data_IF_713124994120
#
_entry.id   IF_713124994120
#
_cell.length_a   1.000
_cell.length_b   1.000
_cell.length_c   1.000
_cell.angle_alpha   90.00
_cell.angle_beta   90.00
_cell.angle_gamma   90.00
#
_symmetry.space_group_name_H-M   'P 1'
#
loop_
_entity.id
_entity.type
_entity.pdbx_description
1 polymer ?
#
# COMPACT_ATOMS: atom_id res chain seq x y z
N UNK A 1 56.55 19.01 33.40
CA UNK A 1 55.23 18.66 33.03
C UNK A 1 54.52 19.76 31.78
N UNK A 2 54.55 20.81 32.37
CA UNK A 2 53.74 22.28 31.48
C UNK A 2 55.26 22.84 30.64
N UNK A 3 56.49 22.46 30.79
CA UNK A 3 57.11 22.85 29.91
C UNK A 3 57.36 22.25 28.41
N UNK A 4 57.37 20.68 28.65
CA UNK A 4 56.90 20.06 27.63
C UNK A 4 56.06 20.17 26.68
N UNK A 5 54.59 20.96 27.34
CA UNK A 5 53.37 21.03 26.76
C UNK A 5 53.61 22.69 25.56
N UNK A 6 54.72 23.26 26.53
CA UNK A 6 54.99 24.76 26.05
C UNK A 6 55.86 24.47 24.81
N UNK A 7 56.92 23.67 24.66
CA UNK A 7 57.87 23.31 23.58
C UNK A 7 56.89 23.06 22.37
N UNK A 8 56.27 21.82 22.62
CA UNK A 8 55.23 21.17 21.60
C UNK A 8 54.59 22.27 21.04
N UNK A 9 53.95 23.41 21.60
CA UNK A 9 53.16 24.75 21.16
C UNK A 9 54.27 25.27 19.93
N UNK A 10 55.14 25.91 20.83
CA UNK A 10 56.27 26.87 20.25
C UNK A 10 56.79 25.72 19.11
N UNK A 11 56.86 24.44 18.49
CA UNK A 11 57.03 23.64 17.62
C UNK A 11 55.93 23.74 16.16
N UNK A 12 54.52 23.93 17.09
CA UNK A 12 53.35 24.44 15.93
C UNK A 12 53.29 25.64 15.14
N UNK A 13 53.66 26.54 16.44
CA UNK A 13 53.98 27.73 15.63
C UNK A 13 54.91 28.75 15.06
N UNK A 14 56.58 28.01 14.82
CA UNK A 14 57.39 27.87 14.53
C UNK A 14 57.34 27.65 12.73
N UNK A 15 56.17 26.69 13.05
CA UNK A 15 55.93 25.75 11.43
C UNK A 15 54.60 25.68 11.07
N UNK A 16 53.78 26.94 11.48
CA UNK A 16 52.11 27.44 11.24
C UNK A 16 51.64 26.62 10.05
N UNK A 17 52.38 27.35 8.70
CA UNK A 17 51.84 26.71 7.44
C UNK A 17 51.58 24.91 7.32
N UNK A 18 52.79 24.70 7.54
CA UNK A 18 52.54 23.13 7.26
C UNK A 18 51.43 22.34 8.59
N UNK A 19 51.83 22.80 10.11
CA UNK A 19 50.65 22.53 10.75
C UNK A 19 49.01 23.05 10.25
N UNK A 20 48.77 24.11 10.12
CA UNK A 20 47.97 24.22 9.59
C UNK A 20 47.29 23.09 8.06
N UNK A 21 48.33 22.99 7.37
CA UNK A 21 47.74 22.18 6.15
C UNK A 21 47.72 20.77 6.45
N UNK A 22 48.42 20.38 7.23
CA UNK A 22 48.72 18.91 7.68
C UNK A 22 46.78 18.95 8.87
N UNK A 23 46.57 19.71 9.46
CA UNK A 23 45.34 19.56 10.39
C UNK A 23 43.97 19.86 9.54
N UNK A 24 44.71 20.69 8.43
CA UNK A 24 43.15 21.07 7.22
C UNK A 24 43.10 19.62 6.22
N UNK A 25 44.27 19.32 6.16
CA UNK A 25 43.63 17.46 5.21
C UNK A 25 43.32 16.59 6.38
N UNK A 26 43.67 16.50 7.71
CA UNK A 26 42.67 15.53 8.74
C UNK A 26 41.56 16.22 8.59
N UNK A 27 40.94 17.31 9.05
CA UNK A 27 39.58 17.85 8.96
C UNK A 27 39.02 17.64 8.21
N UNK A 28 39.46 17.95 6.51
CA UNK A 28 38.65 17.07 5.79
C UNK A 28 38.39 16.08 5.13
N UNK A 29 39.00 15.32 5.87
CA UNK A 29 39.16 13.66 5.60
C UNK A 29 37.77 13.06 6.58
N UNK A 30 38.03 13.63 8.05
CA UNK A 30 37.15 13.29 9.08
C UNK A 30 35.69 13.93 7.99
N UNK A 31 35.79 14.77 8.04
CA UNK A 31 34.25 15.34 7.44
C UNK A 31 33.66 15.31 6.22
N UNK A 32 34.61 14.18 5.17
CA UNK A 32 34.32 14.21 4.12
C UNK A 32 33.73 12.17 4.65
N UNK A 33 34.31 11.48 5.40
CA UNK A 33 33.87 10.28 5.92
C UNK A 33 32.36 10.63 6.90
N UNK A 34 32.54 11.61 7.30
CA UNK A 34 31.07 12.33 8.26
C UNK A 34 29.96 12.08 7.15
N UNK A 35 30.17 13.01 6.08
CA UNK A 35 29.41 13.51 5.21
C UNK A 35 28.93 12.22 4.22
N UNK A 36 29.46 11.27 4.26
CA UNK A 36 29.22 9.70 3.12
C UNK A 36 28.21 8.90 4.09
N UNK A 37 28.75 8.85 5.58
CA UNK A 37 28.38 8.03 6.14
C UNK A 37 27.13 8.62 6.90
N UNK A 38 26.63 9.95 7.31
CA UNK A 38 25.06 10.35 7.03
C UNK A 38 24.14 10.45 6.19
N UNK A 39 24.86 10.63 4.81
CA UNK A 39 24.24 10.58 3.40
C UNK A 39 24.32 8.83 3.40
N UNK A 40 24.65 8.49 3.60
CA UNK A 40 24.39 6.39 3.01
C UNK A 40 23.16 6.41 4.59
N UNK A 41 23.29 6.81 5.22
CA UNK A 41 22.49 6.34 6.71
C UNK A 41 21.15 7.37 6.38
N UNK A 42 21.15 8.47 6.18
CA UNK A 42 19.58 9.25 6.08
C UNK A 42 19.33 8.39 4.36
N UNK A 43 19.55 7.89 3.43
CA UNK A 43 19.42 8.02 2.10
C UNK A 43 18.99 5.89 2.82
N UNK A 44 19.66 5.08 3.53
CA UNK A 44 19.19 3.92 4.10
C UNK A 44 17.54 4.31 4.79
N UNK A 45 17.05 5.21 5.92
CA UNK A 45 16.56 5.40 6.41
C UNK A 45 14.97 5.82 5.41
N UNK A 46 15.98 6.61 4.53
CA UNK A 46 14.85 7.18 3.73
C UNK A 46 14.16 6.15 2.71
N UNK A 47 15.25 5.18 2.52
CA UNK A 47 14.42 4.03 0.85
C UNK A 47 13.98 2.77 2.37
N UNK A 48 13.95 2.81 3.55
CA UNK A 48 13.48 1.99 4.57
C UNK A 48 12.17 2.71 5.43
N UNK A 49 12.14 3.87 5.14
CA UNK A 49 10.67 4.58 5.24
C UNK A 49 9.92 4.49 4.24
N UNK A 50 10.17 4.77 2.96
CA UNK A 50 9.39 4.56 1.28
C UNK A 50 9.45 2.54 1.09
N UNK A 51 9.93 1.59 1.51
CA UNK A 51 9.42 0.54 1.84
C UNK A 51 9.19 0.20 2.85
N UNK A 52 8.98 0.65 3.88
CA UNK A 52 7.56 0.39 4.88
C UNK A 52 6.96 1.25 4.91
N UNK A 53 7.40 2.48 4.34
CA UNK A 53 6.32 3.50 4.39
C UNK A 53 5.25 4.22 4.24
N UNK A 54 4.57 3.16 4.01
CA UNK A 54 3.02 3.33 3.83
C UNK A 54 2.54 2.38 5.40
N UNK A 55 3.56 3.14 6.54
CA UNK A 55 3.00 2.55 7.87
C UNK A 55 2.32 1.43 8.44
N UNK A 56 2.22 0.22 6.92
CA UNK A 56 1.52 -1.14 7.61
C UNK A 56 2.55 -1.90 7.05
N UNK A 57 2.89 -2.63 7.63
CA UNK A 57 4.36 -3.63 7.72
C UNK A 57 3.33 -4.69 6.83
N UNK A 58 2.48 -4.24 5.58
CA UNK A 58 2.13 -5.01 4.37
C UNK A 58 2.79 -5.61 3.62
N UNK A 59 2.91 -6.66 2.80
CA UNK A 59 3.63 -6.85 1.63
C UNK A 59 2.07 -7.17 0.83
N UNK A 60 2.35 -6.74 -0.47
CA UNK A 60 1.24 -7.10 -1.36
C UNK A 60 2.22 -8.15 -2.05
N UNK A 61 1.04 -9.44 -2.43
CA UNK A 61 1.50 -10.59 -3.22
C UNK A 61 0.87 -10.59 -4.46
N UNK A 62 0.73 -9.85 -5.79
CA UNK A 62 0.10 -10.03 -6.84
C UNK A 62 0.73 -11.02 -7.58
N UNK A 63 -0.46 -11.55 -8.09
CA UNK A 63 -0.16 -12.42 -9.14
C UNK A 63 0.29 -11.76 -10.23
N UNK A 64 1.00 -12.34 -11.20
CA UNK A 64 1.85 -11.48 -12.28
C UNK A 64 1.89 -12.23 -13.66
N UNK A 65 1.74 -12.08 -14.93
CA UNK A 65 2.41 -12.71 -15.93
C UNK A 65 3.02 -11.45 -16.89
N UNK A 66 4.80 -12.22 -16.77
CA UNK A 66 5.79 -11.55 -17.19
C UNK A 66 5.69 -10.30 -16.24
N UNK A 67 5.65 -9.14 -16.87
CA UNK A 67 6.19 -7.99 -15.99
C UNK A 67 4.81 -7.04 -15.96
N UNK A 68 3.65 -7.72 -16.34
CA UNK A 68 1.99 -7.05 -15.92
C UNK A 68 1.17 -7.82 -14.92
N UNK A 69 0.08 -7.06 -13.81
CA UNK A 69 -0.48 -7.94 -13.42
C UNK A 69 -1.80 -8.84 -13.58
N UNK A 70 -1.72 -10.07 -13.58
CA UNK A 70 -3.03 -11.11 -14.05
C UNK A 70 -4.32 -10.88 -14.10
N UNK A 71 -4.74 -10.19 -14.76
CA UNK A 71 -6.24 -10.00 -14.98
C UNK A 71 -6.97 -10.86 -15.50
N UNK A 72 -7.69 -11.03 -14.62
CA UNK A 72 -9.05 -12.46 -14.66
C UNK A 72 -9.89 -12.14 -15.88
N UNK A 73 -9.86 -11.16 -16.59
CA UNK A 73 -11.01 -10.47 -17.20
C UNK A 73 -10.81 -11.16 -18.70
N UNK A 74 -9.36 -10.68 -18.50
CA UNK A 74 -8.95 -10.93 -19.99
C UNK A 74 -8.10 -12.32 -20.30
N UNK A 75 -8.05 -13.01 -19.15
CA UNK A 75 -7.02 -13.95 -18.90
C UNK A 75 -5.58 -13.94 -19.28
N UNK A 76 -5.13 -15.55 -19.73
CA UNK A 76 -3.74 -15.64 -19.72
C UNK A 76 -3.58 -14.80 -21.07
N UNK A 77 -2.47 -13.90 -20.98
CA UNK A 77 -2.07 -13.18 -22.68
C UNK A 77 -1.54 -14.00 -23.47
N UNK A 78 -0.99 -15.31 -22.90
CA UNK A 78 0.33 -15.83 -23.79
C UNK A 78 -0.44 -17.80 -23.49
N UNK A 79 -1.65 -17.77 -23.73
CA UNK A 79 -2.16 -19.24 -23.75
C UNK A 79 -2.09 -19.72 -22.84
N UNK A 80 -1.23 -19.38 -21.66
CA UNK A 80 -1.27 -20.03 -20.61
C UNK A 80 -2.01 -20.79 -19.47
N UNK A 81 -1.89 -21.64 -18.88
CA UNK A 81 -3.26 -21.95 -17.88
C UNK A 81 -3.20 -20.73 -16.78
N UNK A 82 -4.59 -21.08 -16.39
CA UNK A 82 -4.76 -19.96 -15.20
C UNK A 82 -4.06 -20.24 -13.84
N UNK A 83 -3.81 -19.24 -13.33
CA UNK A 83 -2.46 -19.80 -12.25
C UNK A 83 -3.77 -21.08 -11.27
N UNK A 84 -3.31 -21.48 -10.45
CA UNK A 84 -3.99 -22.54 -9.70
C UNK A 84 -5.17 -21.44 -8.32
N UNK A 85 -5.89 -21.96 -8.38
CA UNK A 85 -6.56 -21.41 -6.88
C UNK A 85 -5.92 -21.83 -5.79
N UNK A 86 -6.17 -21.00 -4.92
CA UNK A 86 -4.83 -21.52 -3.41
C UNK A 86 -6.73 -22.33 -2.21
N UNK A 87 -6.09 -23.51 -2.64
CA UNK A 87 -6.66 -24.08 -1.63
C UNK A 87 -6.90 -23.67 -0.04
N UNK A 88 -7.77 -23.94 1.17
CA UNK A 88 -7.83 -23.04 2.34
C UNK A 88 -6.93 -23.92 3.13
N UNK A 89 -6.22 -24.94 3.41
CA UNK A 89 -5.09 -25.39 3.91
C UNK A 89 -3.98 -24.41 3.21
N UNK A 90 -3.95 -24.50 1.90
CA UNK A 90 -2.59 -23.42 1.75
C UNK A 90 -2.53 -21.85 2.48
N UNK A 91 -3.50 -21.03 2.41
CA UNK A 91 -4.13 -20.11 3.08
C UNK A 91 -3.92 -20.25 4.46
N UNK A 92 -4.60 -21.31 5.06
CA UNK A 92 -3.84 -21.10 6.73
C UNK A 92 -2.41 -21.34 6.85
N UNK A 93 -1.86 -22.38 5.58
CA UNK A 93 -0.42 -22.46 5.87
C UNK A 93 0.50 -20.91 5.82
N UNK A 94 -0.23 -19.84 5.19
CA UNK A 94 0.08 -18.68 4.96
C UNK A 94 -0.08 -17.87 6.25
N UNK A 95 -1.42 -17.60 6.71
CA UNK A 95 -1.22 -16.99 8.38
C UNK A 95 -0.36 -17.64 9.11
N UNK A 96 -0.14 -19.17 9.15
CA UNK A 96 0.55 -19.73 9.95
C UNK A 96 2.64 -19.26 9.99
N UNK A 97 2.93 -19.23 8.70
CA UNK A 97 3.94 -18.48 8.42
C UNK A 97 4.53 -18.05 9.94
N UNK A 98 6.22 -18.09 10.10
CA UNK A 98 6.68 -16.94 11.49
C UNK A 98 6.43 -15.37 10.80
N UNK A 99 6.62 -14.95 11.91
CA UNK A 99 6.79 -13.24 11.34
C UNK A 99 5.61 -12.58 10.86
N UNK A 100 4.21 -13.73 10.76
CA UNK A 100 3.29 -13.64 9.82
C UNK A 100 2.13 -12.48 10.97
N UNK A 101 1.89 -11.48 11.42
CA UNK A 101 0.76 -11.27 11.93
C UNK A 101 -0.66 -11.24 11.18
N UNK A 102 -0.76 -11.41 10.70
CA UNK A 102 -2.30 -11.25 9.79
C UNK A 102 -2.11 -11.76 8.48
N UNK A 103 -2.80 -11.83 7.65
CA UNK A 103 -2.86 -12.71 5.59
C UNK A 103 -3.97 -12.31 5.51
N UNK A 104 -4.45 -11.75 4.45
CA UNK A 104 -5.56 -11.82 4.01
C UNK A 104 -5.82 -11.66 2.54
N UNK A 105 -6.82 -13.04 1.78
CA UNK A 105 -6.72 -12.91 0.55
C UNK A 105 -8.57 -11.99 -0.27
N UNK A 106 -7.48 -11.68 -1.09
CA UNK A 106 -8.47 -10.72 -1.93
C UNK A 106 -8.38 -10.87 -3.17
N UNK A 107 -9.72 -10.41 -3.95
CA UNK A 107 -9.78 -10.55 -5.76
C UNK A 107 -10.08 -8.98 -5.44
N UNK A 108 -9.22 -8.38 -6.86
CA UNK A 108 -9.14 -7.23 -8.11
C UNK A 108 -9.58 -7.29 -9.14
N UNK A 109 -9.94 -5.60 -9.13
CA UNK A 109 -10.23 -5.78 -10.93
C UNK A 109 -10.11 -4.54 -10.99
N UNK A 110 -9.13 -3.73 -11.79
CA UNK A 110 -8.80 -2.77 -12.17
C UNK A 110 -9.49 -1.86 -13.47
N UNK A 111 -9.47 -0.60 -14.20
CA UNK A 111 -10.36 -0.25 -14.57
C UNK A 111 -11.53 -0.71 -15.16
N UNK A 112 -12.45 -0.80 -14.00
CA UNK A 112 -13.59 -1.39 -14.43
C UNK A 112 -14.50 -0.50 -15.04
N UNK A 113 -15.15 -0.72 -16.27
CA UNK A 113 -16.21 -0.11 -17.02
C UNK A 113 -17.31 -0.87 -16.61
N UNK A 114 -17.78 -1.28 -15.60
CA UNK A 114 -18.81 -1.79 -15.31
C UNK A 114 -19.06 -1.74 -14.17
N UNK A 115 -19.08 -0.55 -13.56
CA UNK A 115 -19.96 -0.06 -12.19
C UNK A 115 -20.15 1.52 -12.56
N UNK A 116 -21.57 1.39 -11.86
CA UNK A 116 -22.24 2.70 -11.89
C UNK A 116 -23.03 3.09 -10.81
N UNK A 117 -23.44 4.30 -10.58
CA UNK A 117 -24.59 4.88 -10.06
C UNK A 117 -25.38 5.84 -10.49
N UNK A 118 -26.82 5.20 -10.94
CA UNK A 118 -27.74 6.20 -11.61
C UNK A 118 -26.42 6.03 -13.35
N UNK A 119 -26.52 7.29 -13.77
CA UNK A 119 -25.95 7.37 -15.00
C UNK A 119 -24.07 7.93 -14.88
N UNK A 120 -23.67 7.88 -13.69
CA UNK A 120 -22.21 7.94 -13.33
C UNK A 120 -21.45 6.56 -13.20
N UNK A 121 -20.37 6.48 -14.14
CA UNK A 121 -19.60 5.53 -14.21
C UNK A 121 -18.18 5.66 -13.57
N UNK A 122 -18.20 5.03 -12.96
CA UNK A 122 -17.22 4.74 -12.22
C UNK A 122 -15.40 4.45 -13.05
N UNK A 123 -14.95 5.23 -13.37
CA UNK A 123 -14.37 4.90 -14.53
C UNK A 123 -12.44 5.05 -13.63
N UNK A 124 -11.43 4.40 -13.79
CA UNK A 124 -10.70 4.30 -13.19
C UNK A 124 -10.02 3.50 -12.01
N UNK A 125 -11.43 3.58 -11.25
CA UNK A 125 -11.35 2.70 -10.32
C UNK A 125 -11.16 1.44 -9.30
N UNK A 126 -11.09 0.78 -8.62
CA UNK A 126 -10.56 -0.21 -8.30
C UNK A 126 -12.06 -1.17 -7.47
N UNK A 127 -12.48 -2.19 -7.65
CA UNK A 127 -13.35 -2.97 -6.96
C UNK A 127 -12.26 -4.19 -6.07
N UNK A 128 -12.65 -4.46 -5.27
CA UNK A 128 -11.87 -5.96 -4.26
C UNK A 128 -13.19 -6.57 -3.77
N UNK A 129 -13.14 -7.89 -3.59
CA UNK A 129 -13.63 -9.23 -3.05
C UNK A 129 -12.86 -9.44 -2.35
N UNK A 130 -13.15 -9.06 -0.76
CA UNK A 130 -12.16 -9.38 0.18
C UNK A 130 -12.61 -10.28 1.33
N UNK A 131 -12.02 -10.73 2.27
CA UNK A 131 -12.45 -11.46 3.33
C UNK A 131 -12.43 -10.34 4.58
N UNK A 132 -12.37 -11.44 5.82
CA UNK A 132 -12.91 -10.88 7.32
C UNK A 132 -11.84 -10.15 7.50
N UNK A 133 -10.13 -10.52 6.90
CA UNK A 133 -9.21 -9.72 7.66
C UNK A 133 -8.41 -8.85 6.83
N UNK A 134 -9.39 -8.80 5.92
CA UNK A 134 -8.80 -7.57 4.65
C UNK A 134 -8.69 -6.04 5.45
N UNK A 135 -9.92 -5.70 5.89
CA UNK A 135 -10.29 -4.33 6.58
C UNK A 135 -8.71 -4.50 7.74
N UNK A 136 -8.88 -5.11 8.57
CA UNK A 136 -8.24 -4.98 9.79
C UNK A 136 -6.82 -5.25 9.04
N UNK A 137 -6.09 -6.43 8.11
CA UNK A 137 -4.79 -6.32 7.79
C UNK A 137 -4.35 -4.64 6.66
N UNK A 138 -5.18 -4.51 6.22
CA UNK A 138 -4.91 -3.24 5.27
C UNK A 138 -5.36 -1.83 6.32
N UNK A 139 -5.35 -1.59 7.53
CA UNK A 139 -5.85 -0.58 8.08
C UNK A 139 -7.28 0.49 7.86
N UNK A 140 -7.55 -0.38 7.21
CA UNK A 140 -9.12 -0.09 6.78
C UNK A 140 -9.94 0.74 8.02
N UNK A 141 -10.42 1.79 8.06
CA UNK A 141 -11.64 2.17 9.30
C UNK A 141 -12.83 2.29 8.19
N UNK A 142 -13.70 1.89 9.31
CA UNK A 142 -15.54 2.19 8.86
C UNK A 142 -15.59 4.06 9.45
N UNK A 143 -15.60 4.82 8.38
CA UNK A 143 -15.61 6.09 8.80
C UNK A 143 -16.95 6.73 9.00
N UNK A 144 -18.29 5.77 8.30
CA UNK A 144 -19.66 5.98 8.65
C UNK A 144 -20.53 4.15 7.70
N UNK A 145 -21.44 4.58 8.48
CA UNK A 145 -22.27 3.01 8.21
C UNK A 145 -21.41 2.17 9.27
N UNK A 146 -21.61 0.85 8.13
CA UNK A 146 -21.11 -0.33 9.37
C UNK A 146 -20.14 -1.26 7.87
N UNK A 147 -19.07 -1.87 8.64
CA UNK A 147 -18.11 -3.29 8.11
C UNK A 147 -19.42 -3.94 7.63
N UNK A 148 -18.16 -4.79 7.36
CA UNK A 148 -19.17 -6.53 6.34
C UNK A 148 -19.11 -7.35 7.88
N UNK A 149 -20.33 -8.07 8.11
CA UNK A 149 -20.33 -8.99 9.52
C UNK A 149 -20.33 -10.65 8.48
N UNK A 150 -20.36 -11.20 9.58
CA UNK A 150 -20.07 -12.71 9.24
C UNK A 150 -21.24 -13.02 8.46
N UNK A 151 -22.20 -12.25 9.07
CA UNK A 151 -24.03 -13.05 8.09
C UNK A 151 -23.62 -12.25 6.26
N UNK A 152 -22.69 -11.60 5.50
CA UNK A 152 -23.20 -10.85 4.76
C UNK A 152 -21.74 -11.68 4.03
N UNK A 153 -21.14 -12.43 4.39
CA UNK A 153 -19.95 -13.15 3.56
C UNK A 153 -20.73 -14.15 3.56
N UNK A 154 -21.94 -15.23 4.90
CA UNK A 154 -22.44 -16.64 4.98
C UNK A 154 -23.47 -16.90 4.15
N UNK A 155 -24.14 -15.19 3.88
CA UNK A 155 -25.60 -15.19 2.54
C UNK A 155 -24.70 -14.79 1.67
N UNK A 156 -24.03 -14.69 1.03
CA UNK A 156 -23.54 -14.02 -0.37
C UNK A 156 -24.24 -12.56 -0.33
N UNK A 157 -24.39 -11.58 0.50
CA UNK A 157 -24.71 -10.66 1.03
C UNK A 157 -24.47 -9.63 -0.47
N UNK A 158 -25.31 -9.07 -1.43
CA UNK A 158 -25.01 -7.90 -2.48
C UNK A 158 -24.66 -6.88 -1.56
N UNK A 159 -23.39 -6.70 -0.64
CA UNK A 159 -23.55 -5.07 0.13
C UNK A 159 -22.41 -4.62 -0.34
N UNK A 160 -21.75 -3.45 -0.42
CA UNK A 160 -20.71 -2.77 -0.53
C UNK A 160 -20.35 -1.90 0.20
N UNK A 161 -19.09 -2.04 0.32
CA UNK A 161 -18.09 -0.60 0.99
C UNK A 161 -17.17 0.46 0.03
N UNK A 162 -17.51 1.58 0.09
CA UNK A 162 -16.79 2.27 -0.79
C UNK A 162 -15.64 3.05 -0.10
N UNK A 163 -14.68 4.19 -0.63
CA UNK A 163 -13.82 4.58 0.20
C UNK A 163 -14.09 6.07 -0.25
N UNK A 164 -13.33 7.10 0.45
CA UNK A 164 -13.93 8.10 0.88
C UNK A 164 -14.01 8.98 -0.84
N UNK A 165 -12.79 8.23 -2.01
CA UNK A 165 -12.57 8.45 -2.96
C UNK A 165 -13.79 8.12 -3.77
N UNK A 166 -14.20 6.85 -3.71
CA UNK A 166 -15.38 6.22 -4.54
C UNK A 166 -16.26 7.19 -4.30
N UNK A 167 -16.86 7.68 -3.01
CA UNK A 167 -17.81 8.29 -2.31
C UNK A 167 -18.04 9.52 -3.12
N UNK A 168 -17.01 10.22 -3.15
CA UNK A 168 -16.59 11.87 -3.55
C UNK A 168 -16.97 11.71 -5.48
N UNK A 169 -16.00 10.46 -5.94
CA UNK A 169 -15.99 10.25 -7.35
C UNK A 169 -17.38 9.87 -7.99
N UNK A 170 -18.39 8.81 -7.19
CA UNK A 170 -19.14 8.01 -8.11
C UNK A 170 -20.93 8.78 -7.06
N UNK A 171 -20.70 9.19 -6.35
CA UNK A 171 -21.88 9.83 -6.02
C UNK A 171 -22.07 11.44 -5.90
N UNK A 172 -21.00 12.08 -6.44
CA UNK A 172 -21.50 13.93 -6.51
C UNK A 172 -21.42 14.30 -4.97
N UNK A 173 -21.28 14.46 -4.16
CA UNK A 173 -21.57 14.49 -2.74
C UNK A 173 -22.65 14.24 -2.37
N UNK A 174 -23.99 13.09 -2.51
CA UNK A 174 -24.69 12.77 -1.94
C UNK A 174 -24.13 11.67 -0.85
N UNK A 175 -24.82 11.12 -0.15
CA UNK A 175 -24.67 10.38 1.15
C UNK A 175 -24.65 8.98 0.13
N UNK A 176 -23.55 8.19 -0.17
CA UNK A 176 -23.78 6.89 -0.50
C UNK A 176 -24.29 5.89 0.49
N UNK A 177 -24.37 5.72 1.83
CA UNK A 177 -25.09 4.60 2.44
C UNK A 177 -26.61 4.38 2.16
N UNK A 178 -26.70 3.32 2.02
CA UNK A 178 -28.50 2.95 1.69
C UNK A 178 -28.63 2.64 0.19
N UNK A 179 -27.91 4.04 -0.86
CA UNK A 179 -27.73 3.92 -2.18
C UNK A 179 -27.61 2.33 -2.60
N UNK A 180 -27.92 2.13 -3.75
CA UNK A 180 -27.30 0.80 -4.76
C UNK A 180 -26.39 1.35 -5.55
N UNK A 181 -25.19 0.70 -5.77
CA UNK A 181 -24.17 0.52 -7.31
C UNK A 181 -24.53 -0.29 -7.63
N UNK A 182 -24.24 -0.25 -8.86
CA UNK A 182 -24.32 -1.60 -10.02
C UNK A 182 -22.98 -1.45 -9.63
N UNK A 183 -22.16 -2.99 -9.65
CA UNK A 183 -21.23 -3.49 -10.28
C UNK A 183 -21.30 -4.63 -11.32
N UNK A 184 -20.65 -5.14 -12.04
CA UNK A 184 -20.69 -5.96 -12.77
C UNK A 184 -22.40 -6.46 -13.81
N UNK A 185 -22.95 -5.41 -13.61
CA UNK A 185 -24.55 -5.45 -13.86
C UNK A 185 -25.33 -6.50 -13.04
N UNK A 186 -24.85 -6.24 -11.52
CA UNK A 186 -25.52 -6.38 -10.31
C UNK A 186 -25.48 -5.30 -9.56
N UNK A 187 -26.84 -5.44 -8.53
CA UNK A 187 -27.16 -4.33 -7.93
C UNK A 187 -26.81 -4.37 -6.48
N UNK A 188 -25.56 -3.65 -5.96
CA UNK A 188 -25.03 -3.92 -4.38
C UNK A 188 -25.30 -2.43 -3.66
N UNK A 189 -25.93 -2.73 -2.54
CA UNK A 189 -26.16 -1.98 -1.28
C UNK A 189 -24.96 -1.13 -0.76
N UNK A 190 -24.52 0.05 -0.77
CA UNK A 190 -23.54 0.31 -0.30
C UNK A 190 -24.25 0.69 1.79
N UNK A 191 -22.88 -0.08 2.86
CA UNK A 191 -23.22 -0.14 3.96
C UNK A 191 -22.18 0.63 4.46
N UNK A 192 -21.14 0.97 4.14
CA UNK A 192 -20.23 2.06 4.58
C UNK A 192 -19.77 2.61 3.47
N UNK A 193 -18.98 3.94 4.64
CA UNK A 193 -17.41 4.02 3.80
C UNK A 193 -16.49 3.99 4.63
N UNK A 194 -14.87 3.86 4.00
CA UNK A 194 -14.05 3.75 4.64
C UNK A 194 -13.18 4.45 4.13
N UNK A 195 -11.94 4.96 5.33
CA UNK A 195 -11.03 5.37 5.12
C UNK A 195 -9.86 4.61 5.15
N UNK A 196 -8.59 4.88 5.04
CA UNK A 196 -7.28 4.40 5.69
C UNK A 196 -6.73 5.41 7.11
N UNK A 197 -6.21 4.82 8.18
CA UNK A 197 -5.58 5.55 9.05
C UNK A 197 -4.65 6.83 8.87
N UNK A 198 -4.88 8.03 8.99
CA UNK A 198 -3.90 9.02 8.87
C UNK A 198 -2.38 8.32 8.90
N UNK A 199 -2.13 7.61 9.85
CA UNK A 199 -0.43 7.20 10.16
C UNK A 199 -0.12 6.73 8.97
N UNK A 200 -1.05 6.02 7.84
CA UNK A 200 -0.74 5.12 6.75
C UNK A 200 -0.44 6.29 5.18
N UNK A 201 -0.79 7.45 5.53
CA UNK A 201 -0.57 8.78 4.27
C UNK A 201 1.07 8.23 4.15
N UNK A 202 1.04 8.72 2.41
CA UNK A 202 2.41 8.50 2.46
C UNK A 202 2.96 9.97 2.46
N UNK A 203 4.30 10.22 3.30
CA UNK A 203 4.35 11.34 3.83
C UNK A 203 5.46 12.04 1.91
N UNK A 204 4.24 12.46 1.37
CA UNK A 204 4.25 13.46 0.38
C UNK A 204 4.77 14.60 0.79
N UNK A 205 6.42 15.00 -0.13
CA UNK A 205 7.21 15.86 -0.01
C UNK A 205 7.45 16.80 -0.79
N UNK A 206 7.46 15.74 -2.28
CA UNK A 206 7.13 16.40 -3.44
C UNK A 206 6.04 16.60 -4.18
N UNK A 207 6.11 17.39 -5.19
CA UNK A 207 5.08 17.67 -6.44
C UNK A 207 5.03 16.67 -7.61
N UNK A 208 5.59 15.60 -7.67
CA UNK A 208 5.91 14.89 -8.21
C UNK A 208 5.37 12.99 -7.45
N UNK A 209 6.27 13.25 -6.60
CA UNK A 209 5.39 12.08 -5.25
C UNK A 209 3.76 11.87 -5.54
N UNK A 210 3.25 14.03 -5.22
CA UNK A 210 1.89 14.37 -5.42
C UNK A 210 1.11 13.75 -6.29
N UNK A 211 1.90 14.53 -7.67
CA UNK A 211 0.87 14.14 -8.99
C UNK A 211 0.80 12.42 -9.33
N UNK A 212 2.44 12.00 -8.97
CA UNK A 212 2.20 10.14 -8.97
C UNK A 212 1.32 9.60 -7.99
N UNK A 213 0.88 9.82 -6.98
CA UNK A 213 0.08 10.04 -5.51
C UNK A 213 -1.43 10.29 -6.42
N UNK A 214 -1.51 11.36 -6.95
CA UNK A 214 -3.07 11.58 -7.39
C UNK A 214 -3.52 10.77 -8.56
N UNK A 215 -2.45 10.58 -9.10
CA UNK A 215 -3.34 9.55 -10.63
C UNK A 215 -4.04 8.85 -10.09
N UNK A 216 -3.67 7.62 -8.87
CA UNK A 216 -4.02 6.50 -8.40
C UNK A 216 -5.30 6.52 -7.60
N UNK A 217 -5.90 8.43 -7.68
CA UNK A 217 -6.99 7.90 -6.44
C UNK A 217 -8.30 8.26 -7.03
N UNK A 218 -8.41 7.54 -7.97
CA UNK A 218 -10.23 7.36 -8.65
C UNK A 218 -10.84 6.90 -7.31
N UNK A 219 -10.50 6.31 -6.43
CA UNK A 219 -11.08 5.11 -5.30
C UNK A 219 -11.59 4.17 -5.28
N UNK A 220 -12.25 3.17 -4.39
CA UNK A 220 -11.70 1.74 -4.26
C UNK A 220 -13.58 1.40 -3.23
N UNK A 221 -13.96 0.22 -4.30
CA UNK A 221 -15.11 -0.34 -4.11
C UNK A 221 -14.85 -1.33 -3.05
N UNK A 222 -15.26 -2.01 -2.04
CA UNK A 222 -15.18 -3.63 -1.71
C UNK A 222 -16.52 -4.23 -1.36
N UNK A 223 -16.22 -5.48 -2.02
CA UNK A 223 -17.41 -6.60 -2.06
C UNK A 223 -17.27 -7.68 -0.91
N UNK A 224 -18.04 -8.89 -0.47
CA UNK A 224 -17.59 -9.76 0.51
C UNK A 224 -16.92 -10.60 -0.78
N UNK A 225 -15.83 -10.88 -0.33
CA UNK A 225 -15.53 -11.98 -1.24
C UNK A 225 -16.27 -13.41 -2.34
N UNK A 226 -16.87 -14.09 -0.74
CA UNK A 226 -18.00 -14.89 -1.19
C UNK A 226 -18.93 -14.24 -2.39
N UNK A 227 -19.23 -13.04 -2.30
CA UNK A 227 -20.07 -12.28 -3.23
C UNK A 227 -19.85 -12.26 -4.88
N UNK A 228 -18.06 -12.14 -5.21
CA UNK A 228 -17.20 -11.80 -5.58
C UNK A 228 -17.85 -12.65 -7.67
N UNK A 229 -18.66 -14.27 -7.26
CA UNK A 229 -18.95 -14.74 -8.02
C UNK A 229 -20.15 -14.17 -9.21
N UNK A 230 -20.83 -12.79 -8.31
CA UNK A 230 -22.30 -12.62 -8.62
C UNK A 230 -21.95 -11.46 -9.58
N UNK A 231 -20.95 -10.82 -9.21
CA UNK A 231 -20.28 -9.71 -9.62
C UNK A 231 -19.38 -9.56 -10.79
N UNK A 232 -18.56 -10.54 -11.01
CA UNK A 232 -17.51 -11.07 -11.98
C UNK A 232 -17.57 -12.45 -12.08
N UNK A 233 -16.64 -13.10 -12.81
CA UNK A 233 -16.04 -14.77 -12.95
C UNK A 233 -16.09 -15.17 -11.75
N UNK A 234 -16.24 -16.78 -12.07
CA UNK A 234 -16.02 -17.90 -11.06
C UNK A 234 -14.79 -18.25 -10.87
N UNK A 235 -13.92 -18.64 -10.04
CA UNK A 235 -12.66 -19.77 -9.57
C UNK A 235 -11.47 -18.55 -10.24
N UNK A 236 -11.90 -17.08 -10.00
CA UNK A 236 -10.57 -16.39 -9.97
C UNK A 236 -9.57 -16.56 -8.86
N UNK A 237 -8.30 -16.64 -9.45
CA UNK A 237 -6.99 -16.54 -8.32
C UNK A 237 -7.37 -15.03 -7.73
N UNK A 238 -6.74 -15.59 -6.44
CA UNK A 238 -6.64 -14.37 -5.67
C UNK A 238 -5.11 -13.86 -5.77
N UNK A 239 -5.51 -12.64 -4.79
CA UNK A 239 -4.08 -11.68 -4.50
C UNK A 239 -3.64 -12.21 -2.70
N UNK A 240 -2.61 -11.65 -2.79
CA UNK A 240 -2.50 -11.89 -1.12
C UNK A 240 -2.05 -10.78 -0.11
N UNK A 241 -2.38 -10.18 0.64
CA UNK A 241 -1.56 -9.25 1.47
C UNK A 241 -1.31 -9.88 2.95
N UNK A 242 0.04 -9.67 3.41
CA UNK A 242 0.77 -10.30 4.41
C UNK A 242 0.98 -9.06 5.04
N UNK A 243 0.58 -9.02 6.61
CA UNK A 243 1.26 -8.30 7.39
C UNK A 243 1.98 -8.52 8.63
N UNK A 244 3.21 -8.59 8.64
CA UNK A 244 4.12 -8.55 9.37
C UNK A 244 4.01 -8.37 10.83
N UNK A 245 4.89 -8.55 11.85
CA UNK A 245 4.81 -8.22 13.22
C UNK A 245 5.74 -7.10 13.27
#
# INVERSE_FOLDING_TARGET
MFENIRLAFQGIWSHKMRSFLTMLGIINGIASIIAIVSTIKGTSEQIKEDLIGSGNNTVDIVLKEGDYEYDAEYGSMNGNQAPPLLTNEQKEKVRKLDHVKSATFYYSRSYTSSVYYKNTSFQGGKVFGIDESYLDTCDYIVQAGRGFGKKDYDSFAKVALVDTNAAANLFEGENPIGKTVEIGSEPFTVVGILTKREDDMPNIKTLSQYDEYHQEITGSIMIPNKSWPIAFKFDEPENVIIKAD
#
